data_IF_540687630089
#
_entry.id   IF_540687630089
#
_cell.length_a   1.000
_cell.length_b   1.000
_cell.length_c   1.000
_cell.angle_alpha   90.00
_cell.angle_beta   90.00
_cell.angle_gamma   90.00
#
_symmetry.space_group_name_H-M   'P 1'
#
loop_
_entity.id
_entity.type
_entity.pdbx_description
1 polymer ?
#
# COMPACT_ATOMS: atom_id res chain seq x y z
N UNK A 1 0.99 -7.28 -3.36
CA UNK A 1 0.14 -7.40 -2.42
C UNK A 1 0.03 -7.72 -1.25
N UNK A 2 0.10 -6.66 -0.55
CA UNK A 2 -0.28 -6.27 1.15
C UNK A 2 -1.17 -5.84 1.54
N UNK A 3 -2.32 -6.58 1.81
CA UNK A 3 -3.79 -6.24 2.67
C UNK A 3 -3.10 -6.05 4.18
N UNK A 4 -2.94 -4.74 4.83
CA UNK A 4 -3.09 -4.91 5.69
C UNK A 4 -4.12 -4.58 6.80
N UNK A 5 -4.70 -5.53 7.23
CA UNK A 5 -5.57 -5.71 8.32
C UNK A 5 -5.34 -5.28 9.58
N UNK A 6 -6.00 -5.17 10.99
CA UNK A 6 -5.13 -4.49 11.51
C UNK A 6 -4.56 -5.57 12.74
N UNK A 7 -3.63 -5.95 12.84
CA UNK A 7 -3.05 -7.31 13.22
C UNK A 7 -2.07 -6.26 13.82
N UNK A 8 -1.36 -6.05 14.78
CA UNK A 8 -0.05 -5.84 15.60
C UNK A 8 0.58 -5.91 16.76
N UNK A 9 -0.40 -7.15 17.08
CA UNK A 9 -0.03 -7.32 18.59
C UNK A 9 0.17 -9.03 18.82
N UNK A 10 -0.03 -9.97 17.51
CA UNK A 10 0.60 -11.14 17.69
C UNK A 10 1.33 -11.30 16.13
N UNK A 11 2.66 -11.67 16.43
CA UNK A 11 3.57 -12.05 15.44
C UNK A 11 2.63 -12.84 13.83
N UNK A 12 2.45 -11.93 12.89
CA UNK A 12 2.09 -11.81 11.74
C UNK A 12 1.85 -10.00 11.03
N UNK A 13 3.24 -9.45 11.00
CA UNK A 13 3.54 -8.91 9.95
C UNK A 13 2.89 -9.00 8.61
N UNK A 14 2.47 -7.73 8.14
CA UNK A 14 1.21 -7.93 7.08
C UNK A 14 1.69 -8.94 5.50
N UNK A 15 0.36 -9.37 5.38
CA UNK A 15 0.64 -10.32 4.47
C UNK A 15 1.21 -9.99 3.01
N UNK A 16 2.66 -10.63 2.58
CA UNK A 16 2.64 -10.68 1.52
C UNK A 16 2.32 -11.39 0.13
N UNK A 17 1.17 -10.83 -0.37
CA UNK A 17 1.07 -11.94 -1.90
C UNK A 17 1.88 -12.05 -2.36
N UNK A 18 2.90 -12.86 -3.21
CA UNK A 18 3.60 -12.55 -4.28
C UNK A 18 2.83 -13.41 -5.07
N UNK A 19 2.62 -12.79 -6.19
CA UNK A 19 1.88 -12.64 -7.83
C UNK A 19 2.57 -12.46 -8.82
N UNK A 20 2.85 -13.55 -9.77
CA UNK A 20 3.74 -13.38 -10.86
C UNK A 20 2.89 -13.70 -12.45
N UNK A 21 3.17 -12.79 -12.79
CA UNK A 21 1.78 -13.11 -14.24
C UNK A 21 3.23 -13.46 -15.81
N UNK A 22 2.65 -14.12 -16.03
CA UNK A 22 3.39 -14.77 -17.30
C UNK A 22 3.87 -14.11 -18.37
N UNK A 23 4.82 -14.34 -18.83
CA UNK A 23 5.56 -13.72 -20.33
C UNK A 23 5.01 -13.68 -21.40
N UNK A 24 3.87 -14.04 -21.62
CA UNK A 24 3.19 -14.80 -23.08
C UNK A 24 2.44 -13.82 -23.37
N UNK A 25 1.74 -12.36 -24.20
CA UNK A 25 0.78 -11.54 -24.35
C UNK A 25 -0.26 -12.18 -24.61
N UNK A 26 -0.49 -13.12 -25.46
CA UNK A 26 -2.07 -13.60 -25.59
C UNK A 26 -2.40 -14.40 -24.64
N UNK A 27 -1.68 -14.34 -23.61
CA UNK A 27 -2.66 -15.53 -22.32
C UNK A 27 -2.87 -14.18 -21.37
N UNK A 28 -2.50 -13.12 -21.73
CA UNK A 28 -1.81 -12.15 -20.32
C UNK A 28 -3.79 -11.28 -19.73
N UNK A 29 -4.29 -11.34 -20.59
CA UNK A 29 -5.86 -10.89 -20.32
C UNK A 29 -6.70 -11.54 -19.83
N UNK A 30 -6.67 -13.17 -19.97
CA UNK A 30 -6.90 -14.21 -19.09
C UNK A 30 -6.68 -14.14 -17.84
N UNK A 31 -4.94 -13.89 -17.60
CA UNK A 31 -4.42 -14.58 -16.65
C UNK A 31 -4.28 -13.09 -15.67
N UNK A 32 -4.75 -12.03 -16.13
CA UNK A 32 -5.14 -10.94 -15.76
C UNK A 32 -6.84 -11.11 -15.31
N UNK A 33 -7.55 -11.38 -15.51
CA UNK A 33 -8.82 -11.19 -15.18
C UNK A 33 -9.16 -12.22 -13.85
N UNK A 34 -7.60 -13.56 -13.92
CA UNK A 34 -8.17 -14.46 -13.42
C UNK A 34 -6.93 -14.34 -11.63
N UNK A 35 -5.89 -13.64 -12.31
CA UNK A 35 -4.87 -12.90 -11.12
C UNK A 35 -6.43 -11.30 -10.07
N UNK A 36 -6.88 -11.17 -11.29
CA UNK A 36 -7.91 -10.03 -10.42
C UNK A 36 -9.05 -10.85 -9.61
N UNK A 37 -9.42 -12.40 -10.34
CA UNK A 37 -10.15 -12.96 -8.95
C UNK A 37 -8.88 -13.66 -8.45
N UNK A 38 -8.31 -14.30 -8.44
CA UNK A 38 -7.26 -14.53 -7.35
C UNK A 38 -6.81 -13.70 -6.36
N UNK A 39 -6.94 -12.67 -6.68
CA UNK A 39 -6.71 -10.87 -5.59
C UNK A 39 -8.05 -10.96 -5.12
N UNK A 40 -9.11 -11.32 -5.77
CA UNK A 40 -10.19 -10.84 -5.15
C UNK A 40 -10.88 -12.11 -3.99
N UNK A 41 -10.41 -13.53 -4.22
CA UNK A 41 -10.68 -14.20 -3.47
C UNK A 41 -9.80 -14.40 -1.94
N UNK A 42 -8.24 -14.09 -2.51
CA UNK A 42 -7.73 -13.85 -1.59
C UNK A 42 -7.97 -13.14 -0.41
N UNK A 43 -8.37 -11.29 -0.95
CA UNK A 43 -8.70 -10.68 -0.29
C UNK A 43 -9.72 -10.99 0.76
N UNK A 44 -11.24 -11.78 -0.11
CA UNK A 44 -12.22 -12.15 1.02
C UNK A 44 -12.13 -12.93 1.56
N UNK A 45 -10.77 -14.14 1.44
CA UNK A 45 -10.52 -14.84 2.63
C UNK A 45 -9.76 -13.87 3.76
N UNK A 46 -8.74 -12.70 3.62
CA UNK A 46 -8.55 -12.37 4.72
C UNK A 46 -9.89 -11.43 5.66
N UNK A 47 -10.57 -10.67 4.40
CA UNK A 47 -11.47 -10.40 5.20
C UNK A 47 -12.32 -10.53 6.21
N UNK A 48 -13.23 -12.00 5.55
CA UNK A 48 -13.64 -12.93 6.64
C UNK A 48 -12.58 -13.19 7.58
N UNK A 49 -11.54 -13.18 8.25
CA UNK A 49 -10.37 -13.03 8.87
C UNK A 49 -10.40 -12.06 9.98
N UNK A 50 -10.30 -10.65 9.46
CA UNK A 50 -10.17 -9.86 9.96
C UNK A 50 -10.95 -9.23 11.56
N UNK A 51 -11.04 -9.93 12.15
CA UNK A 51 -10.86 -9.52 13.66
C UNK A 51 -10.99 -7.97 13.85
N UNK A 52 -11.72 -7.21 14.31
CA UNK A 52 -11.85 -5.65 14.87
C UNK A 52 -10.90 -5.83 15.90
N UNK A 53 -9.96 -4.72 15.10
CA UNK A 53 -8.43 -4.57 16.38
C UNK A 53 -8.42 -2.96 16.38
N UNK A 54 -8.01 -2.58 17.35
CA UNK A 54 -7.28 -1.26 18.07
C UNK A 54 -6.16 -0.51 17.23
N UNK A 55 -5.09 -1.40 16.82
CA UNK A 55 -4.04 -0.67 15.93
C UNK A 55 -3.38 -1.39 15.05
N UNK A 56 -3.32 -0.02 13.98
CA UNK A 56 -2.75 -0.71 12.47
C UNK A 56 -1.45 -0.56 11.86
N UNK A 57 -0.63 -1.42 11.94
CA UNK A 57 0.99 -1.43 11.62
C UNK A 57 1.42 -1.20 9.98
N UNK A 58 0.83 -0.08 9.35
CA UNK A 58 0.96 -0.37 7.92
C UNK A 58 2.86 0.13 7.43
N UNK A 59 3.77 1.08 8.46
CA UNK A 59 5.29 0.44 8.25
C UNK A 59 5.59 -0.57 8.34
N UNK A 60 5.39 -1.23 9.56
CA UNK A 60 5.79 -2.38 9.70
C UNK A 60 5.38 -3.92 8.16
N UNK A 61 4.49 -3.18 7.68
CA UNK A 61 4.15 -4.29 6.35
C UNK A 61 4.62 -3.82 5.61
N UNK A 62 5.28 -2.74 5.44
CA UNK A 62 6.04 -2.06 4.08
C UNK A 62 7.29 -2.09 4.22
N UNK A 63 7.73 -2.41 5.53
CA UNK A 63 9.14 -2.70 5.74
C UNK A 63 8.97 -4.17 5.11
N UNK A 64 8.49 -5.21 5.48
CA UNK A 64 8.58 -6.48 4.95
C UNK A 64 8.98 -6.65 3.48
N UNK A 65 7.43 -5.58 2.73
CA UNK A 65 7.65 -5.53 1.37
C UNK A 65 8.82 -5.25 0.98
N UNK A 66 9.97 -4.28 1.59
CA UNK A 66 10.93 -3.72 1.10
C UNK A 66 12.15 -4.74 1.01
N UNK A 67 11.97 -5.85 2.04
CA UNK A 67 13.16 -6.37 2.17
C UNK A 67 12.91 -7.26 0.75
N UNK A 68 11.75 -7.96 0.40
CA UNK A 68 11.29 -8.42 -0.48
C UNK A 68 11.41 -8.31 -2.11
N UNK A 69 10.98 -7.13 -2.03
CA UNK A 69 11.36 -6.24 -3.25
C UNK A 69 12.68 -6.26 -3.69
N UNK A 70 13.74 -5.93 -2.53
CA UNK A 70 15.43 -6.15 -2.91
C UNK A 70 15.72 -7.35 -3.11
N UNK A 71 15.25 -8.73 -2.78
CA UNK A 71 15.59 -10.13 -3.04
C UNK A 71 15.06 -10.10 -4.82
N UNK A 72 13.83 -9.83 -5.16
CA UNK A 72 12.82 -9.81 -6.29
C UNK A 72 13.69 -9.20 -7.64
N UNK A 73 14.55 -7.99 -7.52
CA UNK A 73 15.00 -7.32 -8.26
C UNK A 73 16.38 -8.17 -8.58
N UNK A 74 17.26 -9.04 -7.88
CA UNK A 74 17.83 -9.75 -8.50
C UNK A 74 17.60 -10.56 -9.75
N UNK A 75 16.71 -10.27 -9.75
CA UNK A 75 15.93 -11.54 -10.69
C UNK A 75 15.83 -10.62 -12.16
N UNK A 76 15.68 -9.38 -12.26
CA UNK A 76 15.60 -8.07 -13.29
C UNK A 76 13.68 -8.20 -13.60
N UNK A 77 13.02 -8.68 -12.54
CA UNK A 77 11.88 -8.42 -13.06
C UNK A 77 11.36 -6.83 -12.64
N UNK A 78 10.01 -6.45 -13.41
CA UNK A 78 9.23 -5.52 -13.25
C UNK A 78 8.67 -5.40 -11.62
N UNK A 79 8.59 -4.74 -10.28
CA UNK A 79 8.14 -5.03 -9.30
C UNK A 79 6.96 -4.06 -9.35
N UNK A 80 5.78 -4.34 -8.92
CA UNK A 80 4.42 -3.60 -8.32
C UNK A 80 4.18 -3.48 -7.20
N UNK A 81 4.49 -2.68 -6.02
CA UNK A 81 3.90 -2.71 -4.79
C UNK A 81 2.35 -2.11 -4.76
N UNK A 82 1.34 -3.46 -4.58
CA UNK A 82 -0.15 -2.95 -4.09
C UNK A 82 -0.41 -3.21 -2.41
N UNK A 83 -0.71 -2.02 -1.92
CA UNK A 83 -1.44 -1.27 -0.53
C UNK A 83 -2.55 -1.69 -0.60
N UNK A 84 -3.34 -2.31 0.08
CA UNK A 84 -4.93 -2.20 0.40
C UNK A 84 -5.23 -1.85 1.93
N UNK A 85 -5.79 -1.05 2.32
CA UNK A 85 -5.65 -0.53 3.47
C UNK A 85 -6.85 0.95 3.49
N UNK A 86 -7.45 1.43 4.65
CA UNK A 86 -7.74 2.42 4.87
C UNK A 86 -6.70 3.62 5.23
N UNK A 87 -5.33 3.50 5.11
CA UNK A 87 -4.29 3.93 4.93
C UNK A 87 -4.11 4.57 6.27
N UNK A 88 -4.70 4.56 7.33
CA UNK A 88 -4.52 4.68 8.31
C UNK A 88 -3.69 4.47 9.66
N UNK A 89 -2.47 4.65 9.80
CA UNK A 89 -1.35 3.82 10.68
C UNK A 89 -1.96 4.04 11.88
N UNK A 90 -1.79 3.09 12.93
CA UNK A 90 -2.00 3.77 14.42
C UNK A 90 -0.78 2.94 15.25
N UNK A 91 0.54 3.11 14.51
CA UNK A 91 0.95 2.79 16.37
C UNK A 91 1.85 4.00 16.75
N UNK A 92 2.67 3.32 17.82
CA UNK A 92 3.07 4.54 18.69
C UNK A 92 4.03 5.46 17.89
N UNK A 93 4.76 4.83 16.91
CA UNK A 93 5.72 6.35 16.00
C UNK A 93 5.04 6.61 14.64
N UNK A 94 3.79 6.47 14.81
CA UNK A 94 3.01 7.17 13.74
C UNK A 94 1.62 6.99 13.78
N UNK A 95 0.44 8.03 14.58
CA UNK A 95 -0.49 7.95 14.80
C UNK A 95 -1.35 8.87 13.51
N UNK A 96 -1.79 8.27 12.66
CA UNK A 96 -2.63 9.48 11.74
C UNK A 96 -3.94 9.54 12.46
N UNK A 97 -4.00 8.63 13.18
CA UNK A 97 -5.65 9.12 14.10
C UNK A 97 -5.65 10.17 14.79
N UNK A 98 -4.43 10.30 15.75
CA UNK A 98 -4.38 11.16 16.50
C UNK A 98 -3.11 12.63 16.24
N UNK A 99 -2.32 12.19 15.94
CA UNK A 99 -1.20 13.09 15.79
C UNK A 99 -2.07 14.61 14.88
N UNK A 100 -1.75 15.72 15.31
CA UNK A 100 -1.91 17.08 14.96
C UNK A 100 -1.10 17.63 13.71
N UNK A 101 -0.22 16.94 13.35
CA UNK A 101 0.65 16.82 11.88
C UNK A 101 -0.42 16.36 10.77
N UNK A 102 -0.90 15.56 11.25
CA UNK A 102 -1.82 15.02 10.13
C UNK A 102 -3.12 16.28 9.55
N UNK A 103 -3.59 17.21 10.78
CA UNK A 103 -4.90 18.12 10.22
C UNK A 103 -3.80 19.45 9.28
N UNK A 104 -3.10 19.15 8.54
CA UNK A 104 -2.71 19.66 7.96
C UNK A 104 -1.76 19.03 6.85
N UNK A 105 -2.28 19.01 5.66
CA UNK A 105 -1.95 18.48 4.19
C UNK A 105 -0.31 18.90 4.48
N UNK A 106 0.47 19.75 4.20
CA UNK A 106 1.68 20.33 4.31
C UNK A 106 2.55 20.13 5.29
N UNK A 107 2.36 19.64 6.41
CA UNK A 107 2.78 19.80 7.92
C UNK A 107 3.27 18.04 7.34
N UNK A 108 1.95 17.02 6.91
CA UNK A 108 1.86 15.53 6.99
C UNK A 108 2.72 15.92 5.99
N UNK A 109 2.86 16.08 4.88
CA UNK A 109 4.21 15.75 3.68
C UNK A 109 5.54 16.00 4.24
N UNK A 110 5.90 17.21 4.96
CA UNK A 110 7.29 17.63 5.85
C UNK A 110 7.49 16.43 6.85
N UNK A 111 6.75 15.95 7.30
CA UNK A 111 6.60 14.53 8.59
C UNK A 111 7.06 13.93 7.61
N UNK A 112 6.63 13.19 6.59
CA UNK A 112 6.61 11.58 5.35
C UNK A 112 8.40 12.34 4.95
N UNK A 113 8.42 13.09 4.51
CA UNK A 113 9.94 13.64 3.93
C UNK A 113 11.05 12.79 5.41
N UNK A 114 10.86 13.44 6.33
CA UNK A 114 11.67 13.56 7.51
C UNK A 114 11.43 11.46 8.09
N UNK A 115 10.32 11.42 8.08
CA UNK A 115 9.78 9.76 8.40
C UNK A 115 10.52 8.93 7.51
N UNK A 116 10.20 9.16 5.93
CA UNK A 116 11.02 8.39 4.94
C UNK A 116 12.46 7.90 5.13
N UNK A 117 13.22 9.08 5.40
CA UNK A 117 14.81 9.46 5.55
C UNK A 117 14.98 8.35 6.86
N UNK A 118 14.35 9.02 7.51
CA UNK A 118 14.76 7.91 9.09
C UNK A 118 14.73 6.55 9.09
N UNK A 119 13.78 6.07 8.52
CA UNK A 119 13.61 4.84 8.25
C UNK A 119 14.57 4.38 6.79
N UNK A 120 14.82 4.64 6.28
CA UNK A 120 16.00 4.08 5.41
C UNK A 120 14.89 3.52 4.28
N UNK A 121 13.45 3.73 3.97
CA UNK A 121 13.03 2.82 3.06
C UNK A 121 13.47 3.53 1.60
N UNK A 122 13.71 2.21 0.57
CA UNK A 122 14.01 2.79 -0.67
C UNK A 122 13.04 1.54 -1.41
N UNK A 123 12.80 2.42 -2.32
CA UNK A 123 11.37 1.76 -2.64
C UNK A 123 11.52 1.16 -4.42
N UNK A 124 13.09 1.93 -4.48
CA UNK A 124 14.25 1.05 -5.95
C UNK A 124 13.47 1.02 -7.17
N UNK A 125 12.80 2.75 -7.06
CA UNK A 125 11.84 2.51 -8.41
C UNK A 125 10.73 1.99 -9.08
N UNK A 126 10.23 1.13 -7.08
CA UNK A 126 9.02 0.68 -7.80
C UNK A 126 8.03 0.99 -7.99
N UNK A 127 6.75 0.67 -8.55
CA UNK A 127 5.62 1.33 -8.61
C UNK A 127 4.54 0.76 -7.83
N UNK A 128 4.35 2.10 -7.31
CA UNK A 128 3.46 1.67 -5.91
C UNK A 128 1.23 2.11 -6.39
N UNK A 129 0.54 1.13 -5.55
CA UNK A 129 -0.45 1.07 -5.95
C UNK A 129 -1.28 0.97 -4.68
N UNK A 130 -1.84 2.12 -3.95
CA UNK A 130 -2.96 2.14 -3.06
C UNK A 130 -3.83 2.65 -3.15
N UNK A 131 -4.90 1.25 -2.92
CA UNK A 131 -5.99 1.22 -2.61
C UNK A 131 -7.07 1.38 -1.45
N UNK A 132 -7.35 2.60 -1.25
CA UNK A 132 -8.02 2.94 -0.16
C UNK A 132 -8.97 1.92 -0.22
N UNK A 133 -9.19 1.78 1.19
CA UNK A 133 -10.44 1.08 1.40
C UNK A 133 -11.49 1.55 2.31
N UNK A 134 -12.81 1.47 2.28
CA UNK A 134 -13.89 2.22 3.26
C UNK A 134 -13.18 1.74 4.57
N UNK A 135 -13.04 2.21 5.88
CA UNK A 135 -13.69 1.72 7.02
C UNK A 135 -14.22 2.94 8.07
N UNK A 136 -14.81 2.46 9.46
CA UNK A 136 -15.00 3.46 10.07
C UNK A 136 -14.22 4.70 11.14
N UNK A 137 -12.79 4.31 10.92
CA UNK A 137 -12.16 5.11 11.77
C UNK A 137 -11.72 6.01 10.04
N UNK A 138 -11.53 5.70 9.46
CA UNK A 138 -11.38 7.03 8.10
C UNK A 138 -12.57 7.69 7.71
N UNK A 139 -14.03 7.04 7.86
CA UNK A 139 -15.13 7.87 8.05
C UNK A 139 -15.33 9.12 9.10
N UNK A 140 -14.64 8.50 10.34
CA UNK A 140 -14.90 9.63 11.09
C UNK A 140 -13.74 10.26 11.36
N UNK A 141 -12.88 10.25 10.58
CA UNK A 141 -11.75 11.66 10.06
C UNK A 141 -12.68 12.48 9.50
N UNK A 142 -11.84 14.09 10.42
CA UNK A 142 -12.50 14.88 9.40
C UNK A 142 -11.72 15.10 7.76
N UNK A 143 -12.27 15.65 6.71
CA UNK A 143 -11.57 16.30 5.88
C UNK A 143 -9.97 16.47 5.72
N UNK A 144 -9.96 17.61 6.40
CA UNK A 144 -8.41 17.92 6.39
C UNK A 144 -7.39 16.68 6.88
N UNK A 145 -7.63 15.93 8.35
CA UNK A 145 -6.96 14.59 8.25
C UNK A 145 -6.77 13.88 7.28
N UNK A 146 -8.16 13.20 6.53
CA UNK A 146 -8.25 12.57 5.64
C UNK A 146 -6.67 12.55 4.61
N UNK A 147 -7.41 14.18 4.13
CA UNK A 147 -6.13 14.87 2.86
C UNK A 147 -4.63 14.58 3.71
N UNK A 148 -4.81 14.74 4.90
CA UNK A 148 -2.79 14.57 5.82
C UNK A 148 -2.87 13.43 5.68
N UNK A 149 -3.38 12.17 5.83
CA UNK A 149 -3.21 11.18 5.43
C UNK A 149 -2.69 10.84 3.98
N UNK A 150 -3.09 11.13 2.98
CA UNK A 150 -3.00 11.03 1.33
C UNK A 150 -2.04 11.64 1.12
N UNK A 151 -1.97 13.02 1.46
CA UNK A 151 0.01 13.61 1.18
C UNK A 151 0.95 12.97 2.09
N UNK A 152 0.67 12.54 3.33
CA UNK A 152 1.72 11.90 3.86
C UNK A 152 2.17 10.41 3.14
N UNK A 153 1.41 9.68 2.54
CA UNK A 153 1.72 8.53 1.98
C UNK A 153 2.20 8.86 0.66
N UNK A 154 1.67 9.67 -0.10
CA UNK A 154 2.10 10.25 -1.17
C UNK A 154 4.03 10.28 -1.04
N UNK A 155 3.90 11.49 -0.59
CA UNK A 155 5.15 11.88 -0.09
C UNK A 155 6.15 11.19 0.50
N UNK A 156 5.56 10.28 1.18
CA UNK A 156 6.50 9.01 1.90
C UNK A 156 7.07 8.10 0.66
N UNK A 157 6.70 8.28 -0.01
CA UNK A 157 7.11 6.92 -1.11
C UNK A 157 7.55 7.84 -2.28
N UNK A 158 6.95 9.00 -2.69
CA UNK A 158 7.95 9.55 -3.50
C UNK A 158 9.81 10.39 -2.59
N UNK A 159 9.80 10.67 -1.42
CA UNK A 159 10.89 10.47 -0.83
C UNK A 159 11.33 9.29 -0.72
N UNK A 160 10.73 7.89 -0.90
CA UNK A 160 11.73 6.96 -0.35
C UNK A 160 12.32 6.69 -2.19
N UNK A 161 11.80 7.10 -3.04
CA UNK A 161 12.44 6.44 -4.94
C UNK A 161 11.10 6.06 -5.30
N UNK A 162 10.16 6.15 -4.72
CA UNK A 162 9.44 5.48 -5.86
C UNK A 162 9.18 6.18 -7.46
N UNK A 163 8.93 5.56 -8.25
CA UNK A 163 8.78 6.42 -9.88
C UNK A 163 7.32 6.94 -10.20
N UNK A 164 6.89 6.02 -9.50
CA UNK A 164 5.32 6.42 -10.07
C UNK A 164 3.81 5.32 -8.54
N UNK A 165 3.28 6.39 -8.05
CA UNK A 165 2.26 5.96 -7.16
C UNK A 165 1.25 6.58 -7.76
N UNK A 166 -0.03 5.49 -7.20
CA UNK A 166 -1.55 6.06 -7.56
C UNK A 166 -2.04 5.78 -6.17
N UNK A 167 -3.09 6.42 -5.98
CA UNK A 167 -4.09 6.31 -4.95
C UNK A 167 -5.74 5.88 -5.82
N UNK A 168 -6.34 4.98 -5.18
CA UNK A 168 -7.66 4.58 -5.95
C UNK A 168 -8.45 4.30 -4.55
N UNK A 169 -10.00 4.95 -5.07
CA UNK A 169 -10.50 5.17 -3.71
C UNK A 169 -11.50 3.81 -3.56
N UNK A 170 -11.43 2.70 -5.13
CA UNK A 170 -12.45 2.15 -5.52
C UNK A 170 -11.89 0.49 -4.72
N UNK A 171 -10.33 0.72 -3.98
CA UNK A 171 -9.60 -0.17 -3.56
C UNK A 171 -8.84 -1.01 -4.25
N UNK A 172 -9.17 -2.04 -5.51
CA UNK A 172 -8.75 -2.81 -6.50
C UNK A 172 -9.16 -2.36 -8.07
N UNK A 173 -10.17 -1.60 -8.15
CA UNK A 173 -10.89 -1.29 -9.53
C UNK A 173 -9.84 -0.59 -10.26
N UNK A 174 -8.91 0.32 -9.97
CA UNK A 174 -8.01 1.17 -11.11
C UNK A 174 -6.98 -0.08 -11.34
N UNK A 175 -6.45 -1.21 -10.33
CA UNK A 175 -5.03 -2.15 -10.50
C UNK A 175 -5.06 -2.58 -11.67
N UNK A 176 -5.87 -2.91 -12.24
CA UNK A 176 -5.36 -3.33 -13.97
C UNK A 176 -5.26 -2.37 -14.51
N UNK A 177 -5.89 -0.64 -14.58
CA UNK A 177 -5.21 -0.10 -15.27
C UNK A 177 -4.15 0.90 -15.15
N UNK A 178 -3.27 0.69 -13.86
CA UNK A 178 -2.15 1.06 -13.15
C UNK A 178 -0.92 -0.10 -13.72
N UNK A 179 -1.53 -1.40 -13.81
CA UNK A 179 -0.08 -2.17 -14.21
C UNK A 179 -0.02 -2.34 -15.98
N UNK A 180 -1.31 -1.61 -16.74
CA UNK A 180 -1.21 -1.66 -17.90
C UNK A 180 -0.53 -0.69 -18.67
N UNK A 181 0.03 0.42 -18.01
CA UNK A 181 -0.25 1.39 -18.39
C UNK A 181 1.06 1.85 -18.97
N UNK A 182 2.44 1.06 -19.11
CA UNK A 182 3.66 1.17 -19.84
C UNK A 182 3.88 -0.08 -21.16
N UNK A 183 2.60 -0.82 -21.21
CA UNK A 183 2.49 -1.39 -22.47
C UNK A 183 2.63 -0.73 -23.73
N UNK A 184 1.86 0.57 -23.54
CA UNK A 184 2.18 1.66 -24.55
C UNK A 184 3.24 2.46 -25.23
N UNK A 185 3.93 2.77 -24.80
CA UNK A 185 5.14 3.62 -25.08
C UNK A 185 6.39 2.76 -25.49
#
# INVERSE_FOLDING_TARGET
MIPITGDAVSETSGHVLRLQTADKREAFDRDLRKFAAEVGQGLAGMQTNAKKYKQTDIVGSLRVAQDEIAVTEKENHRVVLVVLSDMVNCTQGLRMDKDAVFQKPDMARQHATTFAQNMNFDWRSSEIYLGVLESTDLQQMSSERRDGVREFWAEFFHSGGAVRYQFATDGIGQLPKFINYKEKS
#
